data_IF_908052249925
#
_entry.id   IF_908052249925
#
_cell.length_a   1.000
_cell.length_b   1.000
_cell.length_c   1.000
_cell.angle_alpha   90.00
_cell.angle_beta   90.00
_cell.angle_gamma   90.00
#
_symmetry.space_group_name_H-M   'P 1'
#
loop_
_entity.id
_entity.type
_entity.pdbx_description
1 polymer ?
#
# COMPACT_ATOMS: atom_id res chain seq x y z
N UNK A 1 2.00 20.20 -4.37
CA UNK A 1 1.15 18.70 -5.35
C UNK A 1 1.82 18.65 -6.55
N UNK A 2 1.79 17.96 -6.84
CA UNK A 2 1.79 17.09 -8.39
C UNK A 2 0.41 17.02 -9.40
N UNK A 3 0.60 17.51 -10.68
CA UNK A 3 0.22 17.10 -11.93
C UNK A 3 0.13 15.93 -12.22
N UNK A 4 -0.55 15.20 -12.93
CA UNK A 4 -0.31 13.83 -13.29
C UNK A 4 -1.20 13.14 -13.74
N UNK A 5 -1.26 12.30 -14.83
CA UNK A 5 -2.04 11.19 -15.53
C UNK A 5 -2.77 10.17 -14.69
N UNK A 6 -4.42 9.87 -14.36
CA UNK A 6 -4.56 8.64 -13.38
C UNK A 6 -4.10 7.43 -13.85
N UNK A 7 -3.27 7.10 -14.51
CA UNK A 7 -2.68 6.29 -15.26
C UNK A 7 -1.46 6.05 -14.05
N UNK A 8 -0.76 7.25 -14.13
CA UNK A 8 0.85 7.53 -13.04
C UNK A 8 0.50 7.31 -11.85
N UNK A 9 -0.89 7.67 -11.54
CA UNK A 9 -1.09 7.24 -9.68
C UNK A 9 -1.15 6.04 -9.31
N UNK A 10 -2.16 5.29 -10.66
CA UNK A 10 -1.97 3.69 -10.21
C UNK A 10 -0.66 3.15 -10.31
N UNK A 11 0.01 3.56 -11.18
CA UNK A 11 1.63 2.75 -11.27
C UNK A 11 2.25 3.29 -10.25
N UNK A 12 2.52 4.37 -9.98
CA UNK A 12 2.75 5.34 -8.16
C UNK A 12 2.46 4.13 -7.23
N UNK A 13 1.10 3.50 -7.41
CA UNK A 13 0.30 2.54 -6.04
C UNK A 13 1.01 1.53 -5.98
N UNK A 14 1.54 0.91 -7.42
CA UNK A 14 1.87 -0.47 -7.63
C UNK A 14 2.94 -0.81 -7.23
N UNK A 15 3.89 0.11 -7.67
CA UNK A 15 5.51 0.63 -7.54
C UNK A 15 5.84 0.82 -5.57
N UNK A 16 4.66 1.51 -4.93
CA UNK A 16 4.59 1.44 -3.98
C UNK A 16 4.71 0.36 -3.10
N UNK A 17 3.13 -1.00 -3.70
CA UNK A 17 3.32 -1.89 -2.81
C UNK A 17 4.06 -2.35 -3.21
N UNK A 18 4.93 -2.92 -4.17
CA UNK A 18 6.38 -3.48 -4.57
C UNK A 18 7.34 -3.35 -3.85
N UNK A 19 7.87 -2.03 -3.23
CA UNK A 19 8.62 -2.11 -2.87
C UNK A 19 8.74 -2.05 -1.38
N UNK A 20 7.22 -2.10 -0.89
CA UNK A 20 6.84 -2.55 0.75
C UNK A 20 6.68 -4.39 0.75
N UNK A 21 6.38 -4.65 -0.27
CA UNK A 21 6.64 -6.24 -0.40
C UNK A 21 7.90 -6.12 -0.32
N UNK A 22 9.10 -5.95 -0.81
CA UNK A 22 10.65 -6.47 -1.28
C UNK A 22 11.18 -6.03 0.24
N UNK A 23 10.96 -4.46 0.94
CA UNK A 23 11.29 -4.39 2.32
C UNK A 23 10.80 -5.51 3.52
N UNK A 24 9.65 -6.41 3.58
CA UNK A 24 9.02 -7.15 4.41
C UNK A 24 9.35 -8.18 4.48
N UNK A 25 9.67 -8.70 3.05
CA UNK A 25 10.75 -10.10 2.57
C UNK A 25 11.61 -9.91 3.12
N UNK A 26 12.69 -8.81 3.03
CA UNK A 26 14.32 -8.47 3.40
C UNK A 26 14.04 -8.55 5.07
N UNK A 27 13.26 -7.99 6.01
CA UNK A 27 12.91 -8.03 6.84
C UNK A 27 12.65 -9.69 7.63
N UNK A 28 11.87 -10.45 7.34
CA UNK A 28 11.92 -11.65 7.03
C UNK A 28 13.00 -12.38 7.21
N UNK A 29 14.00 -12.23 5.58
CA UNK A 29 15.01 -13.07 5.78
C UNK A 29 16.56 -12.55 7.04
N UNK A 30 16.33 -11.29 7.70
CA UNK A 30 16.92 -10.74 8.59
C UNK A 30 16.49 -11.34 9.91
N UNK A 31 15.52 -11.28 9.96
CA UNK A 31 15.16 -12.12 11.47
C UNK A 31 14.97 -13.55 11.53
N UNK A 32 15.88 -13.88 12.89
CA UNK A 32 15.69 -15.25 13.31
C UNK A 32 14.69 -15.61 14.18
N UNK A 33 13.92 -14.76 14.61
CA UNK A 33 12.49 -15.14 15.19
C UNK A 33 11.41 -16.18 14.10
N UNK A 34 11.21 -17.43 14.53
CA UNK A 34 10.37 -18.20 13.30
C UNK A 34 8.66 -17.39 13.37
N UNK A 35 8.01 -16.71 14.46
CA UNK A 35 6.93 -15.95 14.84
C UNK A 35 6.88 -14.79 13.65
N UNK A 36 8.10 -13.74 14.20
CA UNK A 36 8.61 -13.02 13.13
C UNK A 36 8.19 -12.96 11.50
N UNK A 37 9.04 -14.06 11.30
CA UNK A 37 9.17 -14.79 9.88
C UNK A 37 8.09 -15.26 9.21
N UNK A 38 7.08 -15.51 9.97
CA UNK A 38 6.09 -15.80 9.51
C UNK A 38 5.22 -14.36 9.39
N UNK A 39 4.73 -13.74 10.12
CA UNK A 39 4.51 -12.53 10.30
C UNK A 39 5.00 -11.51 9.07
N UNK A 40 6.05 -11.29 8.83
CA UNK A 40 6.94 -10.30 7.62
C UNK A 40 6.81 -11.47 6.32
N UNK A 41 6.43 -12.34 6.34
CA UNK A 41 6.19 -13.06 4.85
C UNK A 41 5.33 -13.14 4.67
N UNK A 42 4.10 -12.84 5.50
CA UNK A 42 2.56 -12.74 5.18
C UNK A 42 2.61 -11.23 4.87
N UNK A 43 2.89 -10.11 5.49
CA UNK A 43 2.99 -8.59 5.18
C UNK A 43 3.11 -8.72 3.61
N UNK A 44 5.07 -9.55 3.62
CA UNK A 44 5.00 -9.13 1.73
C UNK A 44 3.84 -9.83 0.85
N UNK A 45 3.80 -10.82 1.18
CA UNK A 45 2.26 -11.48 -0.23
C UNK A 45 1.57 -10.77 -0.01
N UNK A 46 1.36 -10.12 1.45
CA UNK A 46 -0.70 -9.39 1.19
C UNK A 46 0.27 -8.07 0.25
N UNK A 47 1.07 -7.59 0.47
CA UNK A 47 1.77 -6.05 -0.63
C UNK A 47 1.93 -6.68 -1.94
N UNK A 48 2.17 -8.27 -2.21
CA UNK A 48 2.41 -8.19 -3.40
C UNK A 48 0.56 -8.31 -3.86
N UNK A 49 -0.17 -8.59 -3.63
CA UNK A 49 -0.98 -8.97 -3.81
C UNK A 49 -2.42 -7.76 -3.78
N UNK A 50 -1.65 -6.50 -3.64
CA UNK A 50 -2.10 -5.17 -3.78
C UNK A 50 -1.35 -4.82 -4.82
N UNK A 51 -0.49 -5.13 -5.09
CA UNK A 51 0.38 -4.65 -6.41
C UNK A 51 -0.64 -5.44 -7.72
N UNK A 52 -0.46 -6.77 -7.59
CA UNK A 52 -1.39 -7.67 -8.47
C UNK A 52 -2.67 -7.28 -8.86
N UNK A 53 -3.54 -6.52 -7.68
CA UNK A 53 -5.09 -6.13 -7.81
C UNK A 53 -4.97 -5.04 -8.47
N UNK A 54 -3.97 -3.81 -8.01
CA UNK A 54 -3.84 -2.68 -9.25
C UNK A 54 -3.75 -2.29 -10.12
N UNK A 55 -2.70 -3.99 -10.58
CA UNK A 55 -2.63 -4.03 -11.82
C UNK A 55 -3.67 -4.64 -12.89
N UNK A 56 -4.56 -4.85 -12.21
CA UNK A 56 -5.62 -5.57 -12.68
C UNK A 56 -6.53 -4.47 -13.03
N UNK A 57 -7.03 -3.45 -12.25
CA UNK A 57 -7.67 -2.40 -11.93
C UNK A 57 -7.35 -1.28 -13.73
N UNK A 58 -5.92 -1.23 -13.94
CA UNK A 58 -5.29 -0.60 -14.66
C UNK A 58 -5.54 -1.15 -16.01
N UNK A 59 -5.63 -2.59 -16.38
CA UNK A 59 -5.76 -3.31 -17.05
C UNK A 59 -7.38 -3.11 -17.88
N UNK A 60 -8.45 -3.13 -16.58
CA UNK A 60 -9.93 -2.94 -16.62
C UNK A 60 -10.28 -1.21 -16.98
N UNK A 61 -9.95 -0.55 -16.73
CA UNK A 61 -10.02 0.73 -16.74
C UNK A 61 -10.10 1.15 -18.39
N UNK A 62 -10.73 2.19 -18.90
CA UNK A 62 -10.90 2.87 -20.46
C UNK A 62 -9.45 3.97 -20.74
N UNK A 63 -8.88 3.72 -21.58
CA UNK A 63 -8.05 4.14 -21.52
C UNK A 63 -7.89 6.07 -21.89
N UNK A 64 -8.68 6.18 -21.77
CA UNK A 64 -9.50 7.91 -21.79
C UNK A 64 -9.59 8.11 -20.15
N UNK A 65 -9.76 7.41 -19.31
CA UNK A 65 -10.32 7.53 -17.76
C UNK A 65 -8.55 7.65 -17.52
N UNK A 66 -8.07 6.50 -18.40
CA UNK A 66 -6.41 6.52 -17.62
C UNK A 66 -5.33 7.92 -18.11
N UNK A 67 -5.78 8.50 -19.19
CA UNK A 67 -5.18 9.55 -19.75
C UNK A 67 -5.90 10.92 -18.93
N UNK A 68 -6.39 10.76 -17.74
CA UNK A 68 -6.64 12.09 -17.33
C UNK A 68 -6.10 12.93 -16.44
N UNK A 69 -5.88 14.00 -16.36
CA UNK A 69 -4.84 14.73 -15.89
C UNK A 69 -5.63 15.27 -14.69
N UNK A 70 -5.09 14.68 -13.09
CA UNK A 70 -5.46 14.96 -11.85
C UNK A 70 -4.74 15.90 -11.01
N UNK A 71 -4.87 16.26 -10.38
CA UNK A 71 -4.08 16.81 -9.11
C UNK A 71 -4.15 15.69 -8.29
N UNK A 72 -2.68 15.43 -7.70
CA UNK A 72 -2.59 14.82 -6.19
C UNK A 72 -1.44 14.96 -5.76
N UNK A 73 -1.28 14.07 -4.16
CA UNK A 73 0.13 14.46 -3.25
C UNK A 73 1.11 13.24 -3.30
N UNK A 74 1.86 13.63 -3.87
CA UNK A 74 3.09 12.80 -3.79
C UNK A 74 3.92 12.57 -2.73
N UNK A 75 3.49 13.33 -1.27
CA UNK A 75 3.79 13.57 -0.08
C UNK A 75 4.22 12.50 0.88
N UNK A 76 3.51 11.14 0.20
CA UNK A 76 3.76 10.15 0.99
C UNK A 76 5.33 9.56 1.15
N UNK A 77 5.79 10.40 1.82
CA UNK A 77 7.15 10.30 2.46
C UNK A 77 6.96 8.43 3.05
N UNK A 78 6.32 7.63 3.07
CA UNK A 78 6.10 6.24 3.91
C UNK A 78 7.13 5.62 3.34
N UNK A 79 8.57 5.62 3.04
CA UNK A 79 9.47 5.59 3.01
C UNK A 79 10.62 5.84 4.06
N UNK A 80 9.74 7.00 4.79
CA UNK A 80 11.06 7.51 6.24
C UNK A 80 10.83 7.00 7.18
N UNK A 81 9.48 6.17 7.35
CA UNK A 81 9.61 5.11 8.39
C UNK A 81 10.24 3.99 8.42
N UNK A 82 10.46 3.43 7.06
CA UNK A 82 10.92 2.58 6.32
C UNK A 82 12.50 2.45 6.72
N UNK A 83 13.12 3.46 5.91
CA UNK A 83 14.30 3.88 6.01
C UNK A 83 15.05 4.30 7.42
N UNK A 84 13.95 4.11 8.66
CA UNK A 84 14.35 4.57 9.97
C UNK A 84 14.58 3.23 10.73
N UNK A 85 13.78 2.19 10.25
CA UNK A 85 14.17 0.86 10.84
C UNK A 85 15.71 0.57 10.55
N UNK A 86 16.16 0.26 11.33
CA UNK A 86 17.98 -0.53 11.30
C UNK A 86 17.14 -2.01 11.42
N UNK A 87 17.50 -3.16 10.08
CA UNK A 87 17.46 -4.40 10.14
C UNK A 87 17.91 -5.21 11.06
N UNK A 88 18.83 -4.78 12.29
CA UNK A 88 19.44 -4.91 13.24
C UNK A 88 18.81 -5.46 14.65
N UNK A 89 17.49 -4.71 14.74
CA UNK A 89 17.41 -4.30 16.65
C UNK A 89 15.53 -4.35 16.69
N UNK A 90 15.38 -5.59 17.60
CA UNK A 90 14.54 -5.02 18.06
C UNK A 90 13.02 -5.02 17.76
N UNK A 91 12.99 -5.23 16.55
CA UNK A 91 11.43 -5.39 15.52
C UNK A 91 10.38 -6.54 16.47
N UNK A 92 9.11 -5.67 16.77
CA UNK A 92 8.33 -6.68 17.47
C UNK A 92 7.26 -6.23 16.56
N UNK A 93 6.27 -7.29 17.14
CA UNK A 93 4.99 -7.24 15.78
C UNK A 93 4.38 -5.81 16.25
N UNK A 94 4.46 -5.18 17.15
CA UNK A 94 3.78 -3.57 17.63
C UNK A 94 4.45 -3.08 16.49
N UNK A 95 5.73 -2.92 16.40
CA UNK A 95 6.51 -2.02 15.63
C UNK A 95 6.18 -2.36 13.53
N UNK A 96 6.16 -3.44 13.14
CA UNK A 96 5.42 -3.64 12.15
C UNK A 96 3.95 -3.27 12.14
N UNK A 97 3.11 -3.45 12.82
CA UNK A 97 1.72 -2.87 12.81
C UNK A 97 1.94 -1.41 12.61
N UNK A 98 2.81 -0.65 13.27
CA UNK A 98 2.83 0.55 13.42
C UNK A 98 3.17 1.33 11.66
N UNK A 99 4.05 0.31 11.62
CA UNK A 99 4.88 0.51 9.97
C UNK A 99 3.88 0.42 8.71
N UNK A 100 2.88 -0.77 8.80
CA UNK A 100 1.61 -1.04 8.18
C UNK A 100 0.49 0.04 7.97
N UNK A 101 0.50 0.57 9.59
CA UNK A 101 -0.66 1.26 9.44
C UNK A 101 -0.50 2.95 8.79
N UNK A 102 1.27 3.05 8.95
CA UNK A 102 1.32 4.89 8.14
C UNK A 102 1.41 3.95 6.83
N UNK A 103 1.41 2.86 6.11
CA UNK A 103 1.26 2.77 5.16
C UNK A 103 0.13 3.29 4.30
N UNK A 104 -0.91 2.32 5.00
CA UNK A 104 -2.18 2.53 4.03
C UNK A 104 -2.76 3.56 4.57
N UNK A 105 -2.29 4.51 5.80
CA UNK A 105 -2.81 6.05 5.66
C UNK A 105 -2.04 6.66 4.42
N UNK A 106 -1.12 6.64 4.42
CA UNK A 106 -0.47 7.21 3.11
C UNK A 106 -1.28 6.74 1.82
N UNK A 107 -1.53 5.67 1.58
CA UNK A 107 -2.85 5.00 0.25
C UNK A 107 -3.86 6.09 0.47
N UNK A 108 -4.38 5.75 1.70
CA UNK A 108 -5.74 6.44 1.92
C UNK A 108 -5.87 7.77 1.26
N UNK A 109 -4.89 8.33 2.46
CA UNK A 109 -4.50 10.14 1.99
C UNK A 109 -4.43 10.26 0.73
N UNK A 110 -3.40 9.48 -0.59
CA UNK A 110 -3.47 10.05 -1.41
C UNK A 110 -4.29 9.80 -2.39
N UNK A 111 -5.62 8.65 -2.42
CA UNK A 111 -6.35 8.20 -2.89
C UNK A 111 -8.17 9.52 -2.36
N UNK A 112 -8.01 9.76 -1.42
CA UNK A 112 -8.77 10.30 -1.04
C UNK A 112 -8.46 12.19 -1.26
N UNK A 113 -7.62 12.32 -1.58
CA UNK A 113 -6.47 13.70 -2.58
C UNK A 113 -7.70 13.57 -3.63
N UNK A 114 -7.00 12.89 -4.86
CA UNK A 114 -7.86 12.81 -5.84
C UNK A 114 -9.87 12.72 -5.92
N UNK A 115 -9.98 11.52 -4.79
CA UNK A 115 -11.61 11.86 -4.91
C UNK A 115 -12.03 13.25 -4.46
N UNK A 116 -11.46 13.83 -3.76
CA UNK A 116 -11.66 15.59 -3.49
C UNK A 116 -11.37 16.59 -4.12
N UNK A 117 -10.68 16.24 -5.44
CA UNK A 117 -10.51 17.39 -6.15
C UNK A 117 -10.98 17.12 -7.61
N UNK A 118 -10.99 15.55 -8.09
CA UNK A 118 -11.69 15.57 -9.41
C UNK A 118 -13.13 16.43 -9.54
N UNK A 119 -12.85 16.45 -10.67
CA UNK A 119 -14.38 16.81 -11.28
C UNK A 119 -14.68 15.87 -12.25
N UNK A 120 -13.98 14.83 -12.71
CA UNK A 120 -14.01 13.67 -13.50
C UNK A 120 -14.86 12.45 -12.79
N UNK A 121 -16.51 12.25 -13.03
CA UNK A 121 -16.96 11.50 -12.25
C UNK A 121 -16.74 9.77 -12.37
N UNK A 122 -15.66 9.47 -13.68
CA UNK A 122 -15.40 8.10 -13.83
C UNK A 122 -14.26 8.09 -12.88
N UNK A 123 -13.33 8.86 -12.85
CA UNK A 123 -11.60 8.91 -12.24
C UNK A 123 -12.53 9.14 -10.31
N UNK A 124 -13.40 9.76 -10.34
CA UNK A 124 -13.72 9.58 -8.81
C UNK A 124 -14.43 8.06 -8.39
N UNK A 125 -15.05 7.61 -9.08
CA UNK A 125 -15.46 6.42 -9.02
C UNK A 125 -14.18 5.15 -8.66
N UNK A 126 -13.58 5.58 -9.80
CA UNK A 126 -12.04 4.64 -10.13
C UNK A 126 -11.34 4.45 -8.17
N UNK A 127 -11.36 5.76 -8.08
CA UNK A 127 -10.42 5.95 -6.87
C UNK A 127 -11.46 5.76 -5.62
N UNK A 128 -12.51 5.58 -5.55
CA UNK A 128 -13.40 5.73 -4.51
C UNK A 128 -13.30 3.90 -4.65
N UNK A 129 -13.03 3.46 -5.32
CA UNK A 129 -13.55 1.62 -5.56
C UNK A 129 -11.85 1.46 -4.71
N UNK A 130 -10.69 2.20 -5.56
CA UNK A 130 -9.69 1.97 -4.78
C UNK A 130 -9.73 1.82 -3.22
N UNK A 131 -9.95 3.44 -2.74
CA UNK A 131 -10.25 3.47 -1.18
C UNK A 131 -10.65 2.45 -0.43
N UNK A 132 -11.77 1.78 -1.09
CA UNK A 132 -12.82 0.87 -0.75
C UNK A 132 -11.97 -0.50 -0.80
N UNK A 133 -10.96 -0.93 -1.57
CA UNK A 133 -10.46 -1.92 -1.63
C UNK A 133 -9.19 -1.79 -0.32
N UNK A 134 -8.33 -0.79 -0.59
CA UNK A 134 -7.60 -0.43 0.80
C UNK A 134 -7.97 -0.69 2.03
N UNK A 135 -9.01 0.06 2.20
CA UNK A 135 -9.64 -0.04 3.61
C UNK A 135 -10.31 -1.46 4.32
N UNK A 136 -10.83 -2.22 2.79
CA UNK A 136 -11.19 -3.88 3.04
C UNK A 136 -10.08 -4.71 3.63
N UNK A 137 -8.85 -4.46 2.48
CA UNK A 137 -7.36 -5.58 2.32
C UNK A 137 -6.63 -5.18 3.87
N UNK A 138 -7.09 -4.14 4.31
CA UNK A 138 -6.19 -3.47 5.89
C UNK A 138 -7.00 -4.04 6.93
N UNK A 139 -8.52 -4.43 6.80
CA UNK A 139 -9.35 -5.04 7.59
C UNK A 139 -8.17 -6.72 7.84
N UNK A 140 -9.01 -7.44 6.76
CA UNK A 140 -8.26 -8.48 6.55
C UNK A 140 -6.43 -8.97 6.84
N UNK A 141 -5.86 -7.97 6.35
CA UNK A 141 -4.30 -7.88 6.69
C UNK A 141 -4.64 -8.19 8.42
N UNK A 142 -5.01 -7.46 9.35
CA UNK A 142 -4.87 -7.33 10.36
C UNK A 142 -5.55 -8.40 11.17
N UNK A 143 -6.69 -9.09 10.55
CA UNK A 143 -7.16 -10.04 11.40
C UNK A 143 -6.15 -11.32 11.44
N UNK A 144 -5.92 -11.65 10.01
CA UNK A 144 -4.97 -12.92 9.63
C UNK A 144 -3.05 -12.75 10.40
N UNK A 145 -3.08 -11.02 10.39
CA UNK A 145 -1.57 -10.74 11.05
C UNK A 145 -1.58 -11.31 12.64
N UNK A 146 -2.98 -11.18 13.37
CA UNK A 146 -3.18 -11.57 14.55
C UNK A 146 -3.59 -12.93 15.05
N UNK A 147 -4.25 -13.25 14.32
CA UNK A 147 -4.18 -14.84 13.92
C UNK A 147 -2.80 -15.92 14.21
N UNK A 148 -1.65 -15.09 13.39
CA UNK A 148 -0.44 -15.63 12.94
C UNK A 148 -0.02 -15.36 14.33
N UNK A 149 0.03 -14.32 15.20
CA UNK A 149 0.64 -14.15 16.54
C UNK A 149 0.16 -15.06 17.53
N UNK A 150 -1.10 -15.06 17.33
CA UNK A 150 -1.50 -16.33 18.70
C UNK A 150 -1.71 -17.65 18.68
N UNK A 151 -0.68 -18.40 17.23
CA UNK A 151 -0.45 -19.39 17.05
C UNK A 151 0.28 -20.09 18.03
#
# INVERSE_FOLDING_TARGET
MSFGQAKQILQYAQNFHKFTSEYFKKLSDSTEQPRMKLLLDYMSRHEKHLERVLKEYESNTKSKALDTWLQFSSECSVFKPVEEISYTDDLTPEKVFEIAAQIDQCMINSYTTVINRTTNPEIRELFENLLKLEEQEKHVRARTALGLLDM
#
